data_IF_408142171619
#
_entry.id   IF_408142171619
#
_cell.length_a   1.000
_cell.length_b   1.000
_cell.length_c   1.000
_cell.angle_alpha   90.00
_cell.angle_beta   90.00
_cell.angle_gamma   90.00
#
_symmetry.space_group_name_H-M   'P 1'
#
loop_
_entity.id
_entity.type
_entity.pdbx_description
1 polymer ?
#
# COMPACT_ATOMS: atom_id res chain seq x y z
N UNK A 1 16.56 5.93 0.22
CA UNK A 1 15.18 5.54 -1.14
C UNK A 1 15.47 6.06 -2.42
N UNK A 2 15.60 7.65 -2.16
CA UNK A 2 15.40 8.61 -3.58
C UNK A 2 16.55 8.17 -4.47
N UNK A 3 17.60 8.65 -3.84
CA UNK A 3 19.26 8.27 -4.28
C UNK A 3 19.70 7.20 -5.23
N UNK A 4 18.55 5.32 -4.61
CA UNK A 4 18.62 4.22 -5.08
C UNK A 4 17.66 3.64 -6.20
N UNK A 5 17.00 4.95 -6.86
CA UNK A 5 15.84 4.93 -7.90
C UNK A 5 14.30 4.97 -7.20
N UNK A 6 14.27 5.02 -5.80
CA UNK A 6 12.86 4.57 -5.91
C UNK A 6 12.23 5.94 -5.68
N UNK A 7 10.80 6.03 -6.69
CA UNK A 7 10.11 7.60 -7.18
C UNK A 7 8.76 7.50 -6.58
N UNK A 8 8.09 6.74 -6.10
CA UNK A 8 7.37 6.30 -5.89
C UNK A 8 7.30 5.43 -4.46
N UNK A 9 6.40 5.32 -3.34
CA UNK A 9 5.87 4.65 -2.23
C UNK A 9 4.90 4.79 -1.86
N UNK A 10 3.87 3.26 -1.76
CA UNK A 10 2.48 3.02 -1.22
C UNK A 10 2.86 2.36 0.29
N UNK A 11 2.39 3.42 1.32
CA UNK A 11 2.32 2.71 2.46
C UNK A 11 1.24 1.78 2.70
N UNK A 12 1.03 1.15 3.49
CA UNK A 12 -0.28 0.62 4.19
C UNK A 12 -0.27 1.01 5.40
N UNK A 13 -1.89 0.93 6.02
CA UNK A 13 -2.57 0.76 7.57
C UNK A 13 -1.92 -0.58 7.81
N UNK A 14 -0.93 -0.61 8.86
CA UNK A 14 -0.78 -1.89 9.26
C UNK A 14 -0.72 -1.95 10.49
N UNK A 15 -0.49 -3.00 11.36
CA UNK A 15 -0.21 -3.09 12.65
C UNK A 15 1.07 -2.26 13.15
N UNK A 16 0.79 -1.65 14.27
CA UNK A 16 2.44 -0.60 15.00
C UNK A 16 2.89 -1.48 16.02
N UNK A 17 2.48 -2.88 15.96
CA UNK A 17 3.41 -3.34 16.98
C UNK A 17 2.79 -3.30 18.11
N UNK A 18 1.69 -2.75 18.09
CA UNK A 18 0.60 -2.79 19.79
C UNK A 18 -0.66 -2.34 19.35
N UNK A 19 -1.98 -3.33 20.08
CA UNK A 19 -3.18 -2.34 19.75
C UNK A 19 -3.07 -0.72 19.80
N UNK A 20 -4.32 -0.23 18.76
CA UNK A 20 -4.38 1.08 19.28
C UNK A 20 -5.51 1.03 20.01
N UNK A 21 -5.29 2.17 21.54
CA UNK A 21 -6.41 1.65 22.55
C UNK A 21 -7.64 2.59 22.21
N UNK A 22 -8.06 2.88 21.00
CA UNK A 22 -9.33 3.73 20.57
C UNK A 22 -9.48 4.40 19.36
N UNK A 23 -10.17 4.96 18.52
CA UNK A 23 -10.72 5.53 17.43
C UNK A 23 -10.23 6.56 17.39
N UNK A 24 -9.82 7.57 18.44
CA UNK A 24 -8.30 8.92 18.35
C UNK A 24 -7.08 8.91 17.53
N UNK A 25 -6.68 7.38 18.06
CA UNK A 25 -5.57 6.67 17.94
C UNK A 25 -5.47 6.60 16.32
N UNK A 26 -6.67 6.09 15.90
CA UNK A 26 -6.45 5.27 14.57
C UNK A 26 -6.71 6.60 13.28
N UNK A 27 -7.84 7.99 13.88
CA UNK A 27 -7.57 9.08 13.35
C UNK A 27 -6.25 9.50 12.77
N UNK A 28 -5.39 9.21 14.30
CA UNK A 28 -4.32 10.20 14.39
C UNK A 28 -2.89 9.43 13.39
N UNK A 29 -2.97 8.24 13.59
CA UNK A 29 -2.30 7.30 12.85
C UNK A 29 -2.62 7.76 11.18
N UNK A 30 -4.03 7.53 10.63
CA UNK A 30 -4.78 7.59 9.72
C UNK A 30 -4.08 9.08 8.74
N UNK A 31 -3.83 9.73 9.42
CA UNK A 31 -3.95 11.88 9.11
C UNK A 31 -2.76 11.63 9.25
N UNK A 32 -1.82 11.03 9.74
CA UNK A 32 -0.28 10.62 9.56
C UNK A 32 0.18 10.49 8.21
N UNK A 33 -0.17 9.18 8.26
CA UNK A 33 0.45 8.57 6.50
C UNK A 33 -0.77 9.15 5.67
N UNK A 34 -1.38 9.80 5.56
CA UNK A 34 -2.37 10.54 4.52
C UNK A 34 -1.55 12.17 4.36
N UNK A 35 -1.67 12.38 5.52
CA UNK A 35 -1.03 13.83 5.58
C UNK A 35 0.40 14.19 5.64
N UNK A 36 0.91 13.36 6.37
CA UNK A 36 2.45 14.17 6.88
C UNK A 36 3.77 13.11 5.99
N UNK A 37 3.43 11.97 6.08
CA UNK A 37 4.03 11.05 5.59
C UNK A 37 4.13 11.41 4.07
N UNK A 38 3.18 11.75 2.95
CA UNK A 38 2.83 12.24 2.13
C UNK A 38 3.48 13.35 2.05
N UNK A 39 3.46 14.62 2.83
CA UNK A 39 4.64 15.20 2.78
C UNK A 39 5.79 15.38 2.47
N UNK A 40 6.33 14.82 3.50
CA UNK A 40 7.75 14.43 4.40
C UNK A 40 8.07 13.72 3.09
N UNK A 41 7.75 12.59 2.75
CA UNK A 41 8.31 12.20 1.49
C UNK A 41 8.13 12.88 -0.32
N UNK A 42 7.73 14.00 -0.21
CA UNK A 42 7.79 14.89 -1.22
C UNK A 42 9.04 15.62 -1.22
N UNK A 43 9.11 16.06 -0.01
CA UNK A 43 10.71 16.82 0.25
C UNK A 43 12.00 16.04 -0.66
N UNK A 44 11.62 14.77 -0.69
CA UNK A 44 12.72 14.38 -1.36
C UNK A 44 12.69 13.57 -2.67
N UNK A 45 11.42 14.20 -3.46
CA UNK A 45 10.67 13.79 -4.70
C UNK A 45 10.36 12.62 -4.75
N UNK A 46 10.05 11.74 -3.82
CA UNK A 46 9.19 10.37 -3.54
C UNK A 46 7.97 11.25 -3.39
N UNK A 47 6.62 10.10 -4.66
CA UNK A 47 5.67 10.27 -4.30
C UNK A 47 4.82 9.59 -3.66
N UNK A 48 4.32 9.66 -2.45
CA UNK A 48 3.72 8.91 -1.38
C UNK A 48 2.21 9.06 -2.17
N UNK A 49 2.10 7.57 -1.92
CA UNK A 49 0.77 6.95 -1.78
C UNK A 49 0.50 6.01 -0.41
N UNK A 50 -0.75 5.75 0.22
CA UNK A 50 -0.99 4.81 1.02
C UNK A 50 -2.36 4.45 1.05
N UNK A 51 -2.72 3.10 1.87
CA UNK A 51 -3.55 2.19 1.89
C UNK A 51 -4.13 2.32 3.02
N UNK A 52 -5.78 2.23 3.55
CA UNK A 52 -6.34 2.57 4.86
C UNK A 52 -7.54 1.51 5.03
N UNK A 53 -6.95 1.09 6.47
CA UNK A 53 -7.92 -0.03 6.64
C UNK A 53 -7.84 -0.46 8.08
N UNK A 54 -8.90 -1.16 8.70
CA UNK A 54 -8.64 -1.80 9.93
C UNK A 54 -7.75 -3.07 9.86
N UNK A 55 -7.00 -3.13 10.78
CA UNK A 55 -5.92 -4.08 10.54
C UNK A 55 -6.32 -5.05 11.55
N UNK A 56 -6.05 -6.75 11.08
CA UNK A 56 -6.35 -7.97 11.27
C UNK A 56 -6.38 -8.19 12.83
N UNK A 57 -5.57 -7.95 13.76
CA UNK A 57 -5.34 -8.19 14.98
C UNK A 57 -6.12 -6.88 15.62
N UNK A 58 -6.36 -6.03 14.87
CA UNK A 58 -7.04 -5.21 16.19
C UNK A 58 -8.88 -5.19 15.82
N UNK A 59 -9.11 -5.76 14.55
CA UNK A 59 -10.30 -6.12 14.73
C UNK A 59 -10.94 -7.33 15.36
N UNK A 60 -10.23 -8.15 16.44
CA UNK A 60 -10.30 -8.33 17.73
C UNK A 60 -10.87 -7.92 18.71
N UNK A 61 -10.65 -6.31 18.92
CA UNK A 61 -11.46 -5.50 19.58
C UNK A 61 -12.65 -5.53 19.08
N UNK A 62 -14.15 -5.57 19.06
CA UNK A 62 -15.13 -5.16 18.44
C UNK A 62 -15.51 -4.22 18.66
N UNK A 63 -15.10 -3.14 19.83
CA UNK A 63 -15.60 -1.70 20.12
C UNK A 63 -14.56 -0.94 19.21
N UNK A 64 -13.31 -0.92 19.20
CA UNK A 64 -12.30 -0.33 18.71
C UNK A 64 -12.57 -0.38 16.85
N UNK A 65 -13.13 -1.95 16.52
CA UNK A 65 -13.20 -2.02 15.08
C UNK A 65 -14.60 -1.33 15.00
N UNK A 66 -15.71 -1.41 15.14
CA UNK A 66 -16.67 -0.69 15.28
C UNK A 66 -16.71 0.94 14.93
N UNK A 67 -15.50 1.60 15.99
CA UNK A 67 -15.72 2.95 15.93
C UNK A 67 -14.82 3.33 14.23
N UNK A 68 -13.86 2.46 14.23
CA UNK A 68 -13.42 2.50 13.00
C UNK A 68 -13.88 2.60 11.64
N UNK A 69 -14.84 1.34 11.33
CA UNK A 69 -15.20 0.73 10.28
C UNK A 69 -16.60 1.97 10.39
N UNK A 70 -17.10 3.03 11.12
CA UNK A 70 -17.50 3.95 10.86
C UNK A 70 -16.71 5.30 10.44
N UNK A 71 -15.70 5.68 10.81
CA UNK A 71 -14.64 6.77 10.61
C UNK A 71 -13.82 6.65 9.04
N UNK A 72 -13.89 5.06 8.83
CA UNK A 72 -12.77 4.55 7.70
C UNK A 72 -13.43 5.00 6.26
N UNK A 73 -14.77 5.17 5.60
CA UNK A 73 -15.05 5.90 4.25
C UNK A 73 -14.66 7.38 4.22
N UNK A 74 -14.84 8.00 5.52
CA UNK A 74 -14.30 9.70 5.51
C UNK A 74 -12.63 9.61 4.88
N UNK A 75 -12.11 8.63 5.29
CA UNK A 75 -10.57 8.45 5.06
C UNK A 75 -10.03 7.98 3.87
N UNK A 76 -11.17 6.72 3.16
CA UNK A 76 -11.06 6.34 1.59
C UNK A 76 -10.79 7.24 0.55
N UNK A 77 -11.80 8.32 1.15
CA UNK A 77 -12.14 9.28 0.17
C UNK A 77 -10.87 10.39 -0.46
N UNK A 78 -9.83 10.14 0.41
CA UNK A 78 -8.54 11.23 0.86
C UNK A 78 -7.85 10.94 -0.33
N UNK A 79 -6.91 12.20 -0.40
CA UNK A 79 -5.50 12.31 -1.21
C UNK A 79 -4.62 11.94 -1.36
N UNK A 80 -4.59 10.35 -2.37
CA UNK A 80 -2.87 9.81 -2.32
C UNK A 80 -3.26 8.54 -1.84
N UNK A 81 -4.99 7.77 -1.32
CA UNK A 81 -5.27 6.58 -0.84
C UNK A 81 -5.53 5.75 -1.70
N UNK A 82 -5.26 4.87 -2.50
CA UNK A 82 -4.99 4.01 -3.38
C UNK A 82 -5.78 2.72 -3.18
N UNK A 83 -6.29 2.19 -2.20
CA UNK A 83 -7.07 1.36 -1.78
C UNK A 83 -7.40 1.21 -0.27
N UNK A 84 -8.27 0.14 0.00
CA UNK A 84 -8.50 -0.37 1.14
C UNK A 84 -7.84 -1.49 1.79
N UNK A 85 -6.92 -1.07 2.60
CA UNK A 85 -6.10 -2.32 3.31
C UNK A 85 -4.31 -2.04 4.49
N UNK A 86 -4.16 -2.82 5.21
CA UNK A 86 -4.40 -4.15 4.80
C UNK A 86 -5.54 -4.64 5.88
N UNK A 87 -6.44 -5.37 4.74
CA UNK A 87 -6.97 -6.38 6.02
C UNK A 87 -7.03 -7.56 5.35
N UNK A 88 -8.11 -8.49 6.20
CA UNK A 88 -7.69 -10.30 6.07
C UNK A 88 -7.27 -10.64 7.81
N UNK A 89 -6.65 -11.75 7.56
CA UNK A 89 -6.57 -12.45 8.64
C UNK A 89 -5.20 -12.78 9.40
N UNK A 90 -5.22 -12.72 10.68
CA UNK A 90 -3.96 -13.14 11.11
C UNK A 90 -4.06 -14.13 12.04
N UNK A 91 -5.32 -14.49 13.05
CA UNK A 91 -5.89 -15.49 13.46
C UNK A 91 -6.86 -16.09 12.86
N UNK A 92 -7.12 -15.29 12.17
CA UNK A 92 -9.01 -16.53 11.33
C UNK A 92 -9.42 -16.24 11.90
N UNK A 93 -10.30 -15.53 12.91
CA UNK A 93 -10.97 -15.12 14.18
C UNK A 93 -12.59 -14.85 13.23
N UNK A 94 -13.27 -15.00 14.07
CA UNK A 94 -15.00 -14.87 13.20
C UNK A 94 -14.96 -13.00 13.26
N UNK A 95 -14.30 -12.37 14.68
CA UNK A 95 -14.13 -11.06 14.28
C UNK A 95 -13.84 -10.96 13.09
N UNK A 96 -12.36 -11.47 12.60
CA UNK A 96 -11.58 -11.02 11.60
C UNK A 96 -11.94 -11.26 10.85
N UNK A 97 -12.86 -12.16 10.38
CA UNK A 97 -13.79 -12.23 9.18
C UNK A 97 -14.96 -11.23 8.71
N UNK A 98 -15.59 -11.51 9.71
CA UNK A 98 -16.78 -9.89 9.73
C UNK A 98 -16.08 -8.81 9.27
N UNK A 99 -14.97 -8.09 9.86
CA UNK A 99 -14.43 -6.89 9.58
C UNK A 99 -13.56 -6.81 8.05
N UNK A 100 -13.48 -7.99 7.49
CA UNK A 100 -12.36 -8.62 6.62
C UNK A 100 -13.72 -8.24 5.55
N UNK A 101 -14.50 -8.70 6.06
CA UNK A 101 -15.82 -8.72 4.68
C UNK A 101 -16.31 -7.23 4.17
N UNK A 102 -16.88 -6.58 5.59
CA UNK A 102 -17.13 -5.09 5.34
C UNK A 102 -16.40 -4.56 4.76
N UNK A 103 -14.86 -4.62 4.89
CA UNK A 103 -13.89 -3.73 4.42
C UNK A 103 -13.84 -3.91 2.57
N UNK A 104 -14.05 -4.99 2.88
CA UNK A 104 -14.46 -5.50 0.92
C UNK A 104 -15.71 -4.75 0.07
N UNK A 105 -16.69 -4.89 1.42
CA UNK A 105 -17.86 -4.33 0.99
C UNK A 105 -18.09 -2.35 0.52
N UNK A 106 -16.98 -2.01 1.31
CA UNK A 106 -16.44 -0.98 1.38
C UNK A 106 -15.81 -0.63 0.10
N UNK A 107 -14.65 -1.08 -0.03
CA UNK A 107 -13.70 -0.95 -1.22
C UNK A 107 -14.54 -1.26 -2.17
N UNK A 108 -15.40 -1.86 -2.41
CA UNK A 108 -16.79 -2.43 -3.90
C UNK A 108 -17.26 -0.91 -4.18
N UNK A 109 -18.14 -0.44 -3.30
CA UNK A 109 -18.69 0.68 -3.29
C UNK A 109 -18.15 1.68 -3.31
N UNK A 110 -16.63 2.29 -3.21
CA UNK A 110 -15.92 2.90 -3.37
C UNK A 110 -15.05 2.60 -4.67
N UNK A 111 -15.23 1.65 -5.05
CA UNK A 111 -14.53 1.55 -6.44
C UNK A 111 -13.03 1.65 -6.72
N UNK A 112 -12.87 0.79 -4.61
CA UNK A 112 -11.28 0.83 -4.50
C UNK A 112 -10.09 -0.68 -4.71
N UNK A 113 -8.83 -0.40 -4.83
CA UNK A 113 -8.59 -2.29 -5.00
C UNK A 113 -8.42 -2.46 -3.19
N UNK A 114 -8.60 -3.31 -2.83
CA UNK A 114 -8.36 -4.35 -1.56
C UNK A 114 -6.51 -4.59 -2.27
N UNK A 115 -5.66 -4.59 -0.43
CA UNK A 115 -5.04 -5.23 -0.34
C UNK A 115 -5.22 -5.93 0.85
N UNK A 116 -4.33 -7.45 0.53
CA UNK A 116 -5.13 -8.26 1.88
C UNK A 116 -4.00 -8.27 2.05
N UNK A 117 -3.98 -8.48 3.55
CA UNK A 117 -2.61 -9.13 4.53
C UNK A 117 -3.22 -10.90 4.70
N UNK A 118 -1.81 -11.65 4.53
CA UNK A 118 -2.12 -13.12 4.66
C UNK A 118 -1.48 -13.58 6.08
N UNK A 119 -2.15 -14.12 7.01
CA UNK A 119 -1.45 -14.88 7.83
C UNK A 119 -0.15 -15.90 8.11
N UNK A 120 0.93 -15.32 8.94
CA UNK A 120 2.01 -15.77 9.07
C UNK A 120 1.62 -17.37 9.50
N UNK A 121 1.02 -17.62 10.59
CA UNK A 121 0.81 -19.58 10.62
C UNK A 121 -0.29 -19.85 9.74
N UNK A 122 -0.54 -21.10 9.40
CA UNK A 122 -1.25 -21.43 8.51
C UNK A 122 -1.52 -20.66 6.78
N UNK A 123 -0.13 -20.54 6.52
CA UNK A 123 -0.18 -19.40 5.45
C UNK A 123 -0.82 -20.46 4.58
N UNK A 124 -1.00 -21.11 4.34
CA UNK A 124 -1.90 -21.88 2.55
C UNK A 124 -3.03 -21.65 2.85
N UNK A 125 -2.97 -22.48 4.46
CA UNK A 125 -5.15 -22.20 4.10
C UNK A 125 -5.56 -21.10 4.42
N UNK A 126 -4.79 -20.12 5.32
CA UNK A 126 -5.55 -18.56 5.36
C UNK A 126 -5.27 -17.60 4.11
N UNK A 127 -4.20 -18.14 3.04
CA UNK A 127 -4.23 -17.42 2.01
C UNK A 127 -5.42 -18.04 1.01
N UNK A 128 -5.48 -19.09 1.38
CA UNK A 128 -6.81 -19.43 0.13
C UNK A 128 -8.15 -19.03 0.76
N UNK A 129 -8.34 -19.26 2.12
CA UNK A 129 -10.11 -19.14 3.39
C UNK A 129 -9.62 -17.22 2.44
N UNK A 130 -8.54 -16.54 2.77
CA UNK A 130 -9.07 -15.10 2.21
C UNK A 130 -9.47 -15.02 0.48
N UNK A 131 -9.00 -15.48 -0.32
CA UNK A 131 -9.30 -15.67 -1.85
C UNK A 131 -10.76 -15.77 -2.04
N UNK A 132 -10.91 -17.61 -1.27
CA UNK A 132 -12.49 -17.51 -1.53
C UNK A 132 -13.50 -16.65 -0.70
N UNK A 133 -13.28 -15.65 0.50
CA UNK A 133 -13.82 -14.51 0.71
C UNK A 133 -14.08 -13.62 -0.58
N UNK A 134 -12.81 -12.86 -0.73
CA UNK A 134 -13.11 -12.45 -2.35
C UNK A 134 -13.65 -12.91 -3.09
N UNK A 135 -13.82 -14.18 -3.38
CA UNK A 135 -14.94 -14.30 -4.81
C UNK A 135 -16.40 -14.99 -4.02
N UNK A 136 -16.71 -15.01 -2.96
CA UNK A 136 -18.01 -15.30 -2.38
C UNK A 136 -18.48 -13.66 -2.25
N UNK A 137 -18.08 -12.42 -2.25
CA UNK A 137 -18.17 -11.07 -2.32
C UNK A 137 -18.05 -10.58 -3.90
N UNK A 138 -17.72 -11.16 -4.95
CA UNK A 138 -17.84 -10.95 -6.33
C UNK A 138 -17.04 -10.13 -6.63
N UNK A 139 -15.66 -9.66 -5.73
CA UNK A 139 -14.37 -8.42 -6.07
C UNK A 139 -14.23 -8.95 -6.95
N UNK A 140 -13.86 -8.01 -8.00
CA UNK A 140 -13.06 -8.14 -9.63
C UNK A 140 -11.70 -8.64 -9.07
N UNK A 141 -10.90 -10.16 -9.37
CA UNK A 141 -9.80 -10.48 -8.69
C UNK A 141 -8.40 -9.31 -9.40
N UNK A 142 -8.82 -8.80 -10.11
CA UNK A 142 -8.10 -7.09 -10.99
C UNK A 142 -7.48 -6.63 -9.94
N UNK A 143 -8.68 -6.14 -9.06
CA UNK A 143 -8.32 -5.37 -7.84
C UNK A 143 -8.37 -5.76 -6.77
N UNK A 144 -7.87 -6.89 -6.15
CA UNK A 144 -7.67 -7.69 -5.36
C UNK A 144 -5.73 -7.91 -5.30
N UNK A 145 -5.28 -7.49 -4.44
CA UNK A 145 -3.79 -7.61 -3.91
C UNK A 145 -3.43 -8.28 -2.75
N UNK A 146 -3.27 -10.12 -3.36
CA UNK A 146 -2.82 -10.64 -1.92
C UNK A 146 -1.46 -10.45 -1.79
N UNK A 147 -1.31 -9.74 0.18
CA UNK A 147 0.09 -9.88 0.37
C UNK A 147 0.60 -11.12 1.10
N UNK A 148 2.26 -11.03 1.30
CA UNK A 148 2.66 -11.39 2.20
C UNK A 148 3.21 -12.91 1.55
N UNK A 149 2.91 -13.14 -0.50
CA UNK A 149 3.13 -14.82 -0.51
C UNK A 149 4.46 -15.46 -0.39
N UNK A 150 4.32 -16.54 -0.93
CA UNK A 150 5.50 -17.72 -0.85
C UNK A 150 5.51 -18.87 -1.63
N UNK A 151 6.49 -19.23 -1.89
CA UNK A 151 6.01 -20.78 -2.62
C UNK A 151 5.14 -21.18 -3.08
N UNK A 152 4.14 -21.43 -1.43
CA UNK A 152 3.41 -22.35 -1.54
C UNK A 152 2.17 -21.83 -1.93
N UNK A 153 2.10 -20.65 -2.23
CA UNK A 153 0.61 -19.55 -2.50
C UNK A 153 0.54 -18.96 -3.89
N UNK A 154 1.48 -18.92 -4.34
CA UNK A 154 1.83 -17.28 -5.58
C UNK A 154 0.86 -18.62 -6.79
N UNK A 155 1.02 -19.98 -6.87
CA UNK A 155 0.47 -20.44 -7.83
C UNK A 155 -0.63 -20.20 -8.02
N UNK A 156 -1.10 -20.58 -6.75
CA UNK A 156 -3.30 -20.77 -6.75
C UNK A 156 -3.45 -18.98 -6.51
N UNK A 157 -2.53 -17.78 -6.32
CA UNK A 157 -3.07 -16.77 -6.23
C UNK A 157 -2.90 -15.84 -7.74
N UNK A 158 -2.11 -16.38 -8.70
CA UNK A 158 -2.14 -16.10 -10.36
C UNK A 158 -3.24 -17.27 -10.50
N UNK A 159 -3.00 -18.28 -10.16
CA UNK A 159 -4.29 -18.93 -11.21
C UNK A 159 -5.75 -18.12 -11.21
N UNK A 160 -6.25 -18.04 -9.61
CA UNK A 160 -7.48 -17.23 -9.73
C UNK A 160 -7.27 -15.96 -10.28
N UNK A 161 -6.21 -15.18 -10.68
CA UNK A 161 -6.44 -13.94 -11.21
C UNK A 161 -5.72 -12.61 -10.39
N UNK A 162 -5.42 -12.62 -9.26
CA UNK A 162 -5.24 -11.77 -7.99
C UNK A 162 -3.97 -11.33 -8.77
N UNK A 163 -3.51 -10.31 -8.15
CA UNK A 163 -2.07 -9.74 -7.97
C UNK A 163 -1.51 -10.48 -6.84
N UNK A 164 -0.06 -11.26 -7.25
CA UNK A 164 0.78 -11.79 -5.28
C UNK A 164 1.90 -10.49 -5.51
N UNK A 165 1.52 -10.42 -3.72
CA UNK A 165 2.74 -9.38 -3.58
C UNK A 165 3.55 -9.81 -2.26
N UNK A 166 5.11 -9.99 -2.60
CA UNK A 166 5.82 -10.59 -1.76
C UNK A 166 6.41 -8.71 -1.44
N UNK A 167 6.77 -9.54 0.10
CA UNK A 167 7.48 -8.42 1.38
C UNK A 167 8.89 -9.13 1.35
N UNK A 168 9.78 -8.39 0.54
CA UNK A 168 11.27 -8.83 0.67
C UNK A 168 11.94 -8.42 1.93
N UNK A 169 12.21 -9.60 3.14
CA UNK A 169 12.81 -8.91 4.25
C UNK A 169 14.23 -9.89 4.54
N UNK A 170 14.78 -9.51 5.25
CA UNK A 170 16.85 -10.12 5.10
C UNK A 170 16.33 -11.50 5.67
N UNK A 171 15.73 -11.82 6.92
CA UNK A 171 15.58 -13.22 7.56
C UNK A 171 14.11 -13.66 7.73
N UNK A 172 13.33 -13.20 6.99
CA UNK A 172 11.91 -13.17 7.46
C UNK A 172 10.94 -13.51 6.08
N UNK A 173 10.05 -13.64 5.96
CA UNK A 173 8.96 -13.67 5.21
C UNK A 173 9.53 -14.37 3.51
N UNK A 174 9.74 -13.15 2.75
CA UNK A 174 10.51 -13.87 0.98
C UNK A 174 11.73 -13.10 1.04
N UNK A 175 13.16 -14.08 0.65
CA UNK A 175 14.50 -13.18 0.88
C UNK A 175 14.48 -13.15 -0.31
N UNK A 176 15.55 -12.19 -1.08
CA UNK A 176 15.92 -11.80 -2.24
C UNK A 176 16.38 -12.55 -3.40
N UNK A 177 17.02 -13.49 -2.97
CA UNK A 177 17.39 -14.66 -3.62
C UNK A 177 16.35 -15.70 -3.86
N UNK A 178 15.63 -15.56 -2.88
CA UNK A 178 14.12 -16.77 -3.08
C UNK A 178 13.02 -15.91 -4.37
N UNK A 179 13.36 -14.89 -4.28
CA UNK A 179 12.41 -14.17 -5.08
C UNK A 179 12.79 -14.38 -6.60
N UNK A 180 13.74 -13.59 -7.01
CA UNK A 180 14.91 -14.48 -8.26
C UNK A 180 14.22 -15.80 -8.78
N UNK A 181 14.57 -16.68 -7.67
CA UNK A 181 14.43 -18.40 -8.35
C UNK A 181 12.86 -18.00 -8.86
N UNK A 182 11.59 -17.42 -7.87
CA UNK A 182 10.30 -17.15 -8.03
C UNK A 182 9.97 -17.27 -9.73
N UNK A 183 10.89 -15.83 -9.73
CA UNK A 183 10.74 -14.66 -11.02
C UNK A 183 10.93 -16.07 -12.51
N UNK A 184 11.87 -16.71 -12.06
CA UNK A 184 12.66 -17.19 -12.68
C UNK A 184 11.67 -18.71 -13.19
N UNK A 185 10.60 -19.19 -12.43
CA UNK A 185 9.82 -20.14 -12.54
C UNK A 185 8.45 -19.72 -13.05
N UNK A 186 7.73 -18.72 -12.97
CA UNK A 186 6.54 -17.52 -12.81
C UNK A 186 6.58 -16.63 -13.77
N UNK A 187 7.76 -15.82 -13.79
CA UNK A 187 7.92 -14.72 -14.70
C UNK A 187 7.06 -13.43 -14.24
N UNK A 188 7.05 -12.47 -14.44
CA UNK A 188 6.94 -10.93 -13.36
C UNK A 188 5.44 -10.57 -13.98
N UNK A 189 4.37 -11.51 -14.06
CA UNK A 189 2.82 -11.32 -14.73
C UNK A 189 2.04 -11.31 -13.28
N UNK A 190 1.15 -10.41 -13.29
CA UNK A 190 0.67 -9.75 -11.77
C UNK A 190 1.92 -9.99 -10.56
N UNK A 191 2.41 -10.22 -10.42
CA UNK A 191 3.40 -10.25 -9.44
C UNK A 191 3.88 -8.84 -9.05
N UNK A 192 4.03 -8.61 -7.83
CA UNK A 192 4.35 -7.12 -6.98
C UNK A 192 5.72 -7.74 -5.88
N UNK A 193 6.70 -6.86 -6.05
CA UNK A 193 7.81 -7.15 -4.94
C UNK A 193 7.20 -5.68 -4.04
N UNK A 194 7.52 -5.72 -2.86
CA UNK A 194 7.69 -4.61 -1.82
C UNK A 194 8.81 -4.57 -1.04
N UNK A 195 9.24 -3.89 -0.32
CA UNK A 195 10.28 -3.83 0.76
C UNK A 195 9.26 -3.10 2.09
N UNK A 196 9.93 -3.37 3.15
CA UNK A 196 9.43 -3.10 4.16
C UNK A 196 10.63 -2.01 5.26
N UNK A 197 10.14 -1.25 6.00
CA UNK A 197 11.12 -0.20 6.17
C UNK A 197 10.92 -0.19 7.98
N UNK A 198 9.69 -0.60 8.38
CA UNK A 198 9.19 -0.63 10.20
C UNK A 198 8.98 -1.46 11.02
N UNK A 199 8.78 -2.97 10.54
CA UNK A 199 8.71 -4.06 11.13
C UNK A 199 10.00 -4.99 11.38
N UNK A 200 10.49 -4.91 12.59
CA UNK A 200 11.83 -5.77 12.89
C UNK A 200 12.93 -5.03 12.05
N UNK A 201 13.73 -6.21 11.92
CA UNK A 201 14.67 -6.45 10.88
C UNK A 201 14.50 -6.27 9.78
N UNK A 202 14.23 -4.79 8.99
CA UNK A 202 13.70 -4.25 7.48
C UNK A 202 14.61 -3.82 6.48
N UNK A 203 14.40 -4.00 5.50
CA UNK A 203 15.60 -3.61 4.13
C UNK A 203 14.47 -2.50 3.66
N UNK A 204 15.07 -1.42 3.77
CA UNK A 204 13.93 0.01 3.02
C UNK A 204 14.53 0.08 1.30
N UNK A 205 15.41 -0.80 0.81
CA UNK A 205 16.28 -1.09 -0.39
C UNK A 205 15.70 -2.38 -1.24
N UNK A 206 15.18 -3.34 -0.80
CA UNK A 206 15.38 -4.76 -0.97
C UNK A 206 14.48 -4.75 -2.15
N UNK A 207 13.66 -3.50 -2.99
CA UNK A 207 13.14 -3.87 -4.09
C UNK A 207 14.38 -3.54 -5.20
N UNK A 208 15.52 -2.36 -4.76
CA UNK A 208 16.11 -2.34 -5.73
C UNK A 208 17.52 -3.18 -5.70
N UNK A 209 17.72 -4.06 -4.28
CA UNK A 209 18.49 -5.02 -3.92
C UNK A 209 18.09 -6.00 -5.14
N UNK A 210 16.57 -6.50 -4.89
CA UNK A 210 16.27 -7.65 -6.14
C UNK A 210 16.54 -7.22 -6.85
N UNK A 211 15.89 -6.32 -7.50
CA UNK A 211 16.23 -5.49 -9.30
C UNK A 211 17.57 -5.95 -9.59
N UNK A 212 18.67 -5.24 -8.93
CA UNK A 212 20.07 -5.61 -9.35
C UNK A 212 20.12 -7.66 -9.31
N UNK A 213 19.54 -8.14 -8.18
CA UNK A 213 20.32 -9.64 -8.40
C UNK A 213 19.20 -10.30 -9.19
N UNK A 214 18.54 -10.04 -9.61
CA UNK A 214 17.46 -10.15 -10.82
C UNK A 214 18.16 -10.11 -12.14
N UNK A 215 18.28 -8.92 -12.52
CA UNK A 215 19.90 -8.53 -13.48
C UNK A 215 20.51 -9.47 -13.49
N UNK A 216 21.27 -9.89 -12.85
CA UNK A 216 22.78 -10.05 -12.62
C UNK A 216 22.49 -11.45 -12.92
N UNK A 217 21.21 -12.50 -12.64
CA UNK A 217 20.98 -13.68 -12.74
C UNK A 217 20.32 -14.01 -13.86
N UNK A 218 20.20 -12.72 -14.83
CA UNK A 218 19.55 -12.83 -16.19
C UNK A 218 18.39 -12.92 -16.57
N UNK A 219 17.60 -12.82 -15.42
CA UNK A 219 16.21 -12.46 -15.50
C UNK A 219 15.77 -10.55 -16.22
N UNK A 220 14.91 -10.83 -17.31
CA UNK A 220 15.01 -10.04 -18.77
C UNK A 220 14.58 -8.28 -17.78
N UNK A 221 15.26 -7.18 -18.41
CA UNK A 221 14.56 -5.77 -17.93
C UNK A 221 12.65 -5.78 -17.68
N UNK A 222 12.36 -6.10 -18.72
CA UNK A 222 10.45 -6.03 -19.22
C UNK A 222 10.29 -7.00 -18.22
N UNK A 223 10.79 -8.33 -17.50
CA UNK A 223 10.38 -8.80 -16.00
C UNK A 223 10.34 -7.72 -14.62
N UNK A 224 11.64 -7.36 -14.94
CA UNK A 224 12.16 -6.30 -13.59
C UNK A 224 11.36 -4.99 -13.53
N UNK A 225 11.13 -4.58 -14.76
CA UNK A 225 10.24 -3.28 -14.87
C UNK A 225 8.72 -3.55 -14.60
N UNK A 226 8.29 -4.93 -14.81
CA UNK A 226 7.03 -5.66 -14.64
C UNK A 226 7.04 -5.42 -12.94
N UNK A 227 7.63 -6.29 -12.29
CA UNK A 227 7.82 -6.62 -10.66
C UNK A 227 7.52 -5.46 -9.98
N UNK A 228 8.56 -4.37 -10.26
CA UNK A 228 9.19 -3.17 -9.60
C UNK A 228 8.46 -2.30 -9.57
N UNK A 229 7.50 -2.03 -10.63
CA UNK A 229 7.28 -0.83 -10.92
C UNK A 229 5.23 -1.03 -11.77
N UNK A 230 5.77 -1.81 -13.07
CA UNK A 230 4.02 -1.66 -13.82
C UNK A 230 3.04 -2.21 -13.25
N UNK A 231 3.51 -3.42 -12.31
CA UNK A 231 2.42 -4.21 -11.57
C UNK A 231 1.46 -3.23 -10.64
N UNK A 232 2.50 -2.49 -10.00
CA UNK A 232 1.60 -1.79 -8.93
C UNK A 232 1.10 -0.60 -9.27
N UNK A 233 1.69 0.29 -10.70
CA UNK A 233 0.75 0.97 -11.29
C UNK A 233 -0.47 0.23 -11.85
N UNK A 234 -0.36 -0.48 -12.50
CA UNK A 234 -1.82 -1.10 -12.86
C UNK A 234 -2.79 -1.77 -11.65
N UNK A 235 -2.12 -2.50 -10.20
CA UNK A 235 -2.79 -2.86 -9.88
C UNK A 235 -3.90 -1.31 -8.51
N UNK A 236 -2.69 -0.25 -8.30
CA UNK A 236 -3.27 0.87 -7.26
C UNK A 236 -3.82 1.83 -7.87
N UNK A 237 -3.61 1.68 -9.43
CA UNK A 237 -3.73 2.70 -9.82
C UNK A 237 -4.94 2.99 -10.97
N UNK A 238 -5.99 1.70 -10.31
CA UNK A 238 -7.47 1.95 -10.96
C UNK A 238 -7.94 2.84 -9.69
N UNK A 239 -7.33 3.05 -8.42
CA UNK A 239 -8.29 4.11 -7.60
C UNK A 239 -8.53 5.19 -8.23
N UNK A 240 -7.58 5.82 -9.72
CA UNK A 240 -7.56 6.51 -10.39
C UNK A 240 -6.46 8.04 -9.60
N UNK A 241 -6.53 7.59 -8.31
CA UNK A 241 -4.96 8.73 -7.86
C UNK A 241 -4.06 8.63 -7.85
N UNK A 242 -3.46 7.14 -8.37
CA UNK A 242 -1.81 6.70 -9.00
C UNK A 242 -2.16 7.10 -10.43
N UNK A 243 -0.72 8.13 -10.93
CA UNK A 243 -0.30 7.91 -12.34
C UNK A 243 1.14 8.04 -12.62
N UNK A 244 1.39 7.61 -13.59
CA UNK A 244 2.69 7.33 -13.87
C UNK A 244 3.60 8.46 -14.20
N UNK A 245 2.43 9.67 -14.91
CA UNK A 245 3.21 11.12 -14.98
C UNK A 245 3.85 11.48 -13.39
N UNK A 246 2.96 11.63 -12.49
CA UNK A 246 3.22 12.19 -11.23
C UNK A 246 4.67 12.14 -10.62
N UNK A 247 5.28 10.27 -10.95
CA UNK A 247 6.67 10.13 -10.67
C UNK A 247 7.66 10.42 -11.82
N UNK A 248 7.57 10.01 -13.17
CA UNK A 248 8.41 9.94 -14.27
C UNK A 248 8.58 11.40 -14.60
N UNK A 249 8.02 12.58 -14.35
CA UNK A 249 7.93 14.14 -14.04
C UNK A 249 7.52 14.69 -12.47
N UNK A 250 8.34 14.44 -12.24
CA UNK A 250 7.78 15.01 -10.53
C UNK A 250 8.06 16.61 -10.83
N UNK A 251 7.13 17.14 -10.51
CA UNK A 251 6.60 18.96 -9.92
C UNK A 251 8.01 19.07 -9.08
N UNK A 252 9.05 20.77 -9.74
CA UNK A 252 9.69 20.95 -8.64
C UNK A 252 9.45 20.96 -7.05
N UNK A 253 10.42 20.78 -6.13
CA UNK A 253 9.97 20.60 -4.54
C UNK A 253 9.47 22.19 -4.66
N UNK A 254 8.20 22.00 -4.08
CA UNK A 254 7.33 23.60 -3.47
C UNK A 254 6.61 22.87 -2.15
N UNK A 255 7.50 23.35 -1.12
CA UNK A 255 6.72 22.74 0.35
C UNK A 255 4.94 23.38 0.45
N UNK A 256 4.85 24.53 0.27
CA UNK A 256 3.66 25.37 -0.22
C UNK A 256 2.40 25.04 -1.11
N UNK A 257 2.88 24.00 -2.64
CA UNK A 257 2.27 23.15 -3.34
C UNK A 257 1.92 21.96 -2.67
N UNK A 258 3.00 21.66 -1.88
CA UNK A 258 2.59 20.00 -1.36
C UNK A 258 1.45 20.54 0.20
N UNK A 259 2.11 21.20 0.86
CA UNK A 259 0.83 21.87 1.85
C UNK A 259 -0.50 21.69 1.46
N UNK A 260 -0.67 23.12 0.20
CA UNK A 260 -2.22 23.31 -0.51
C UNK A 260 -2.74 21.97 -0.80
N UNK A 261 -1.99 21.08 -1.55
CA UNK A 261 -2.37 20.33 -2.57
C UNK A 261 -2.68 18.65 -1.49
N UNK A 262 -2.35 19.00 0.17
CA UNK A 262 -3.03 17.89 1.15
C UNK A 262 -3.99 18.38 1.96
N UNK A 263 -5.13 17.51 1.91
CA UNK A 263 -6.51 18.41 2.41
C UNK A 263 -6.37 18.21 4.19
N UNK A 264 -5.78 16.91 4.32
CA UNK A 264 -5.06 16.59 5.56
C UNK A 264 -4.33 17.73 6.67
N UNK A 265 -3.42 18.25 6.20
CA UNK A 265 -2.50 19.13 6.53
C UNK A 265 -3.19 20.22 6.66
N UNK A 266 -3.98 20.82 5.46
CA UNK A 266 -4.75 22.32 5.43
C UNK A 266 -5.93 21.78 6.60
N UNK A 267 -6.43 20.58 7.61
CA UNK A 267 -7.29 20.57 8.49
C UNK A 267 -8.92 20.51 7.82
N UNK A 268 -8.55 20.02 6.80
CA UNK A 268 -10.14 20.24 5.28
C UNK A 268 -10.32 21.09 5.15
N UNK A 269 -9.49 22.18 5.56
CA UNK A 269 -10.33 23.41 4.61
C UNK A 269 -9.82 23.67 3.16
N UNK A 270 -10.55 24.32 2.50
CA UNK A 270 -10.44 24.92 1.03
C UNK A 270 -9.04 24.94 1.13
N UNK A 271 -8.43 24.69 -0.54
CA UNK A 271 -7.32 24.98 -0.55
C UNK A 271 -6.70 26.19 -0.92
N UNK A 272 -5.76 27.64 -0.41
CA UNK A 272 -5.57 28.82 -0.86
C UNK A 272 -5.16 28.89 -2.09
N UNK A 273 -4.57 28.39 -2.36
CA UNK A 273 -3.97 27.91 -3.83
C UNK A 273 -4.64 27.69 -4.99
N UNK A 274 -5.73 28.24 -5.75
CA UNK A 274 -6.53 27.73 -7.27
C UNK A 274 -5.58 27.17 -8.08
N UNK A 275 -4.50 28.18 -8.54
CA UNK A 275 -3.46 28.20 -9.57
C UNK A 275 -2.31 27.95 -9.05
N UNK A 276 -1.53 26.64 -9.16
CA UNK A 276 0.05 26.87 -9.06
C UNK A 276 0.20 27.83 -10.08
N UNK A 277 -0.09 28.16 -11.02
CA UNK A 277 0.39 29.20 -11.67
C UNK A 277 0.28 30.28 -11.72
N UNK A 278 -0.52 31.05 -10.70
CA UNK A 278 -0.91 32.56 -10.50
C UNK A 278 0.82 32.62 -9.66
N UNK A 279 0.83 34.01 -10.23
CA UNK A 279 2.39 34.65 -9.74
C UNK A 279 2.28 35.14 -8.73
N UNK A 280 3.32 33.94 -7.62
CA UNK A 280 3.49 34.41 -6.49
C UNK A 280 4.66 35.64 -5.70
N UNK A 281 4.00 36.25 -5.02
CA UNK A 281 5.05 37.22 -4.87
C UNK A 281 6.42 36.41 -3.72
N UNK A 282 7.63 36.85 -4.92
CA UNK A 282 8.98 36.17 -4.26
C UNK A 282 8.92 36.08 -2.72
N UNK A 283 8.13 37.47 -1.62
CA UNK A 283 7.94 37.62 -1.02
C UNK A 283 7.48 36.53 0.55
N UNK A 284 6.66 36.26 -0.28
CA UNK A 284 5.72 35.19 0.28
C UNK A 284 6.29 34.06 0.74
N UNK A 285 7.85 33.62 0.47
CA UNK A 285 8.38 32.43 0.91
C UNK A 285 9.36 31.98 1.84
N UNK A 286 9.92 33.79 1.72
CA UNK A 286 10.22 33.72 3.55
C UNK A 286 9.74 33.18 4.73
N UNK A 287 10.45 31.46 4.80
CA UNK A 287 9.94 31.44 6.06
C UNK A 287 11.13 32.07 7.13
N UNK A 288 11.32 32.74 7.87
CA UNK A 288 12.15 32.81 9.04
C UNK A 288 12.26 31.72 9.47
#
# INVERSE_FOLDING_TARGET
MAASGVVAVIEPAFWIGQPRTNVGSYIDYLSAIIGFERFRAGQFGIRHYCTVGLNSKEANNEELAENVMEILPRFALKDGVVAIGEIGYDDQTELEDKYFRLQIELAMKLDLPVMVHTPHRDKKSGTYRSMDVCKEHGIDPSKVIIDHNNEETVKEVLDRGYWAAFSIYPSTKMGTARMVELLHQYGGNKIIIDSACDWGISEPLAVSKTARLASLQGISDDVIKLVCYQNALDAYGQSGQMKESDWLNPPPIDQRTFYEGNSILRGQREPVIQDPKSKRNKDDLSID
#
